data_IF_041352733643
#
_entry.id   IF_041352733643
#
_cell.length_a   1.000
_cell.length_b   1.000
_cell.length_c   1.000
_cell.angle_alpha   90.00
_cell.angle_beta   90.00
_cell.angle_gamma   90.00
#
_symmetry.space_group_name_H-M   'P 1'
#
loop_
_entity.id
_entity.type
_entity.pdbx_description
1 polymer ?
#
# COMPACT_ATOMS: atom_id res chain seq x y z
N UNK A 1 28.28 -9.57 0.27
CA UNK A 1 27.53 -8.29 0.03
C UNK A 1 26.78 -8.23 1.10
N UNK A 2 26.73 -6.41 1.58
CA UNK A 2 25.76 -5.83 2.47
C UNK A 2 24.60 -5.63 1.83
N UNK A 3 23.62 -6.19 2.34
CA UNK A 3 22.50 -5.78 1.68
C UNK A 3 22.19 -4.56 1.41
N UNK A 4 21.53 -4.41 -0.01
CA UNK A 4 21.69 -2.44 -0.34
C UNK A 4 19.96 -1.98 0.46
N UNK A 5 20.14 -1.12 1.04
CA UNK A 5 19.10 -0.82 1.60
C UNK A 5 18.13 0.05 0.44
N UNK A 6 16.74 -0.30 0.58
CA UNK A 6 15.59 0.06 -0.81
C UNK A 6 14.67 0.70 -0.23
N UNK A 7 14.39 1.50 -1.02
CA UNK A 7 12.63 2.28 -0.85
C UNK A 7 11.69 1.13 -0.12
N UNK A 8 11.69 -0.07 -0.27
CA UNK A 8 11.07 -0.90 0.08
C UNK A 8 11.20 -0.96 2.02
N UNK A 9 12.41 -1.12 2.10
CA UNK A 9 13.14 -1.02 3.29
C UNK A 9 13.26 0.19 4.21
N UNK A 10 12.82 1.14 3.30
CA UNK A 10 12.81 2.37 3.72
C UNK A 10 10.81 2.44 4.34
N UNK A 11 10.02 1.98 3.81
CA UNK A 11 8.87 2.31 3.78
C UNK A 11 8.35 1.30 4.86
N UNK A 12 9.12 0.28 5.19
CA UNK A 12 8.96 -0.67 6.34
C UNK A 12 8.95 -0.22 7.63
N UNK A 13 10.06 0.01 7.77
CA UNK A 13 10.86 0.78 9.05
C UNK A 13 9.83 2.48 9.23
N UNK A 14 9.85 3.09 8.31
CA UNK A 14 8.52 4.33 8.35
C UNK A 14 6.72 3.55 9.04
N UNK A 15 6.77 2.77 8.92
CA UNK A 15 5.42 1.90 9.08
C UNK A 15 5.73 1.52 10.81
N UNK A 16 6.76 0.62 11.28
CA UNK A 16 7.24 0.43 12.65
C UNK A 16 7.60 1.91 13.31
N UNK A 17 8.07 2.76 12.72
CA UNK A 17 8.11 3.98 13.85
C UNK A 17 6.73 4.98 13.75
N UNK A 18 5.55 4.44 13.08
CA UNK A 18 4.65 4.65 13.49
C UNK A 18 3.80 4.35 14.32
N UNK A 19 4.14 2.89 14.61
CA UNK A 19 3.52 1.76 15.29
C UNK A 19 2.74 1.05 15.40
N UNK A 20 3.11 0.60 13.37
CA UNK A 20 2.17 -0.36 12.89
C UNK A 20 3.80 -1.47 13.19
N UNK A 21 2.70 -2.87 13.73
CA UNK A 21 3.60 -3.86 13.80
C UNK A 21 3.08 -5.15 13.11
N UNK A 22 1.80 -4.77 12.09
CA UNK A 22 1.75 -5.63 11.35
C UNK A 22 0.68 -5.42 10.21
N UNK A 23 1.01 -5.71 9.33
CA UNK A 23 0.70 -5.62 7.64
C UNK A 23 -0.26 -6.77 6.71
N UNK A 24 -1.59 -6.12 6.81
CA UNK A 24 -2.60 -7.15 6.42
C UNK A 24 -2.11 -7.12 5.09
N UNK A 25 -2.87 -8.08 4.25
CA UNK A 25 -2.70 -8.05 2.57
C UNK A 25 -2.94 -9.62 2.17
N UNK A 26 -3.48 -9.90 1.01
CA UNK A 26 -3.17 -10.72 -0.13
C UNK A 26 -2.02 -10.61 -0.79
N UNK A 27 -1.00 -11.59 -1.14
CA UNK A 27 -0.03 -11.84 -2.63
C UNK A 27 -0.88 -12.09 -3.53
N UNK A 28 0.21 -10.78 -4.60
CA UNK A 28 -0.07 -11.27 -5.46
C UNK A 28 1.16 -10.49 -6.39
N UNK A 29 1.05 -11.09 -7.79
CA UNK A 29 2.07 -10.92 -8.75
C UNK A 29 2.65 -9.67 -8.40
N UNK A 30 2.11 -8.47 -8.45
CA UNK A 30 3.09 -7.00 -8.57
C UNK A 30 3.31 -6.86 -6.99
N UNK A 31 3.11 -7.69 -6.06
CA UNK A 31 3.31 -6.96 -4.97
C UNK A 31 4.32 -8.26 -3.91
N UNK A 32 4.59 -9.66 -4.55
CA UNK A 32 5.47 -10.66 -4.27
C UNK A 32 7.29 -9.99 -4.07
N UNK A 33 7.72 -9.55 -4.69
CA UNK A 33 9.15 -8.55 -4.40
C UNK A 33 9.42 -8.38 -3.26
N UNK A 34 8.25 -7.43 -3.19
CA UNK A 34 8.07 -6.22 -1.32
C UNK A 34 7.80 -7.28 -0.55
N UNK A 35 6.67 -8.44 -0.58
CA UNK A 35 6.50 -9.39 0.77
C UNK A 35 7.98 -9.98 0.86
N UNK A 36 8.94 -10.55 -0.16
CA UNK A 36 10.23 -10.96 0.78
C UNK A 36 11.04 -9.88 1.75
N UNK A 37 10.64 -8.50 1.42
CA UNK A 37 11.31 -7.78 2.55
C UNK A 37 10.48 -7.46 3.78
N UNK A 38 9.16 -7.59 3.20
CA UNK A 38 8.35 -7.35 4.73
C UNK A 38 8.61 -8.94 5.33
N UNK A 39 8.65 -9.89 5.10
CA UNK A 39 9.07 -11.50 5.83
C UNK A 39 10.54 -11.35 6.17
N UNK A 40 11.33 -10.72 5.94
CA UNK A 40 13.06 -10.67 5.89
C UNK A 40 12.48 -9.41 7.38
N UNK A 41 11.58 -8.21 7.44
CA UNK A 41 11.58 -7.32 8.71
C UNK A 41 10.82 -7.50 9.62
N UNK A 42 11.83 -8.10 11.04
CA UNK A 42 11.50 -8.92 12.04
C UNK A 42 10.92 -7.90 13.09
N UNK A 43 10.55 -6.44 12.63
CA UNK A 43 9.56 -5.89 14.01
C UNK A 43 8.02 -5.43 12.95
N UNK A 44 8.09 -6.01 11.71
CA UNK A 44 7.00 -6.02 11.06
C UNK A 44 6.31 -7.50 10.87
N UNK A 45 4.95 -7.64 11.35
CA UNK A 45 4.48 -9.29 10.97
C UNK A 45 3.59 -9.10 9.63
N UNK A 46 3.84 -10.18 9.08
CA UNK A 46 2.84 -10.56 7.41
C UNK A 46 1.32 -10.91 7.91
N UNK A 47 0.22 -10.54 7.78
CA UNK A 47 -1.24 -11.47 8.31
C UNK A 47 -1.82 -11.71 6.70
N UNK A 48 -1.49 -12.92 6.24
CA UNK A 48 -2.46 -12.98 5.02
C UNK A 48 -4.39 -13.33 4.98
N UNK A 49 -4.39 -12.74 4.23
CA UNK A 49 -6.19 -12.15 4.78
C UNK A 49 -6.85 -13.30 3.14
N UNK A 50 -7.85 -13.51 3.75
CA UNK A 50 -8.79 -14.57 2.56
C UNK A 50 -9.16 -13.95 1.54
N UNK A 51 -9.24 -12.39 1.85
CA UNK A 51 -9.38 -11.05 0.19
C UNK A 51 -8.88 -10.23 0.40
N UNK A 52 -8.70 -8.66 -0.36
CA UNK A 52 -7.99 -7.71 0.25
C UNK A 52 -8.89 -7.08 0.96
N UNK A 53 -10.65 -7.07 0.54
CA UNK A 53 -11.63 -6.76 1.68
C UNK A 53 -11.74 -7.00 3.12
N UNK A 54 -11.30 -8.17 3.41
CA UNK A 54 -11.10 -8.62 4.14
C UNK A 54 -9.66 -8.05 4.99
N UNK A 55 -8.73 -7.70 4.36
CA UNK A 55 -7.53 -6.75 4.49
C UNK A 55 -7.68 -5.62 4.71
N UNK A 56 -8.51 -5.15 4.07
CA UNK A 56 -8.87 -3.57 4.32
C UNK A 56 -9.78 -3.22 5.83
N UNK A 57 -10.95 -4.30 5.96
CA UNK A 57 -11.15 -4.25 7.41
C UNK A 57 -10.23 -4.61 8.21
N UNK A 58 -9.61 -6.00 8.35
CA UNK A 58 -8.57 -6.31 9.39
C UNK A 58 -7.81 -4.68 9.96
N UNK A 59 -6.87 -4.42 8.69
CA UNK A 59 -5.85 -2.99 9.02
C UNK A 59 -6.75 -1.62 9.91
N UNK A 60 -8.03 -1.66 9.56
CA UNK A 60 -9.37 -1.11 10.22
C UNK A 60 -9.59 -0.75 11.73
N UNK A 61 -10.22 -2.10 11.72
CA UNK A 61 -10.05 -2.72 12.89
C UNK A 61 -8.64 -2.62 14.18
N UNK A 62 -7.74 -2.97 12.76
CA UNK A 62 -6.43 -2.77 13.96
C UNK A 62 -5.63 -1.23 14.10
N UNK A 63 -5.94 -0.37 13.25
CA UNK A 63 -6.07 0.78 13.47
C UNK A 63 -6.89 1.61 14.55
N UNK A 64 -8.15 0.90 14.91
CA UNK A 64 -8.94 1.97 15.68
C UNK A 64 -8.15 1.26 16.60
N UNK A 65 -7.22 0.29 17.46
CA UNK A 65 -7.13 -0.18 18.58
C UNK A 65 -5.47 0.52 18.58
N UNK A 66 -4.53 0.29 17.91
CA UNK A 66 -3.19 1.16 17.81
C UNK A 66 -3.08 2.08 17.23
N UNK A 67 -3.96 3.06 16.96
CA UNK A 67 -3.74 4.26 15.98
C UNK A 67 -3.52 4.40 14.78
N UNK A 68 -2.64 3.10 13.90
CA UNK A 68 -2.74 3.39 12.39
C UNK A 68 -2.75 2.31 12.25
N UNK A 69 -2.74 1.91 10.93
CA UNK A 69 -2.65 0.70 10.25
C UNK A 69 -2.52 0.23 8.46
N UNK A 70 -1.96 -1.02 8.38
CA UNK A 70 -1.41 -0.64 6.73
C UNK A 70 -2.32 -1.94 6.42
N UNK A 71 -2.18 -1.85 5.29
CA UNK A 71 -2.77 -3.25 4.24
C UNK A 71 -1.54 -3.26 3.16
N UNK A 72 -1.43 -4.22 2.35
CA UNK A 72 -0.90 -4.40 1.07
C UNK A 72 -1.63 -5.33 -0.04
N UNK A 73 -2.05 -4.70 -1.05
CA UNK A 73 -2.72 -5.41 -2.25
C UNK A 73 -1.64 -5.36 -2.90
N UNK A 74 -2.21 -6.77 -4.56
CA UNK A 74 -1.67 -6.46 -6.02
C UNK A 74 -2.43 -5.21 -7.04
N UNK A 75 -1.98 -4.66 -7.81
CA UNK A 75 -2.71 -3.66 -8.67
C UNK A 75 -4.05 -4.32 -9.02
N UNK A 76 -4.48 -2.83 -9.36
CA UNK A 76 -5.95 -3.15 -10.18
C UNK A 76 -7.19 -4.18 -9.31
N UNK A 77 -6.89 -5.67 -9.06
CA UNK A 77 -8.35 -6.38 -9.04
C UNK A 77 -7.73 -6.65 -7.51
N UNK A 78 -7.05 -6.58 -7.00
CA UNK A 78 -7.16 -6.45 -5.15
C UNK A 78 -7.02 -5.36 -5.09
N UNK A 79 -6.64 -4.10 -5.39
CA UNK A 79 -6.49 -2.67 -4.65
C UNK A 79 -7.94 -2.24 -5.15
N UNK A 80 -8.70 -2.68 -6.34
CA UNK A 80 -10.44 -2.70 -6.19
C UNK A 80 -11.03 -2.95 -5.18
N UNK A 81 -10.90 -4.62 -4.79
CA UNK A 81 -11.08 -5.36 -3.96
C UNK A 81 -11.74 -4.63 -2.38
N UNK A 82 -10.05 -3.71 -2.36
CA UNK A 82 -9.85 -3.36 -0.93
C UNK A 82 -10.59 -1.73 -0.76
N UNK A 83 -11.48 -0.83 -1.76
CA UNK A 83 -11.60 0.03 -2.19
C UNK A 83 -13.13 0.26 -0.97
N UNK A 84 -13.79 -0.35 -0.84
CA UNK A 84 -15.02 -0.47 0.13
C UNK A 84 -14.35 0.18 1.39
N UNK A 85 -13.34 -1.22 2.14
CA UNK A 85 -13.13 -0.69 3.72
C UNK A 85 -12.04 0.67 3.59
N UNK A 86 -11.27 0.80 2.57
CA UNK A 86 -10.36 1.92 2.42
C UNK A 86 -11.46 3.29 3.13
N UNK A 87 -13.14 3.56 1.70
CA UNK A 87 -13.66 4.45 1.48
C UNK A 87 -14.53 4.20 3.62
N UNK A 88 -14.68 3.16 3.84
CA UNK A 88 -14.83 3.29 5.32
C UNK A 88 -13.67 3.85 6.05
N UNK A 89 -12.95 3.61 6.57
CA UNK A 89 -11.58 3.94 7.22
C UNK A 89 -11.61 5.41 6.93
N UNK A 90 -11.70 6.12 5.48
CA UNK A 90 -11.55 7.52 5.09
C UNK A 90 -12.83 7.94 5.98
N UNK A 91 -13.90 8.07 5.99
CA UNK A 91 -15.30 8.27 6.46
C UNK A 91 -14.76 8.48 7.59
N UNK A 92 -14.61 7.39 8.26
CA UNK A 92 -14.49 7.96 9.77
C UNK A 92 -13.13 8.43 10.51
N UNK A 93 -12.43 8.82 9.51
CA UNK A 93 -10.71 9.25 10.18
C UNK A 93 -10.22 8.11 10.78
N UNK A 94 -10.20 6.69 10.26
CA UNK A 94 -9.40 5.72 10.74
C UNK A 94 -8.13 6.17 9.60
N UNK A 95 -6.82 6.21 10.52
CA UNK A 95 -5.80 5.82 9.87
C UNK A 95 -5.04 4.53 9.23
N UNK A 96 -5.70 4.54 8.15
CA UNK A 96 -5.17 3.20 7.09
C UNK A 96 -4.16 3.76 5.90
N UNK A 97 -2.83 3.21 5.74
CA UNK A 97 -1.96 3.31 4.72
C UNK A 97 -2.78 2.00 3.74
N UNK A 98 -2.55 2.33 2.61
CA UNK A 98 -2.96 1.25 1.13
C UNK A 98 -1.66 1.48 0.70
N UNK A 99 -1.09 0.00 0.71
CA UNK A 99 0.11 0.04 -0.07
C UNK A 99 -0.20 -0.68 -1.23
N UNK A 100 -0.25 -0.41 -2.62
CA UNK A 100 -0.09 -0.68 -3.87
C UNK A 100 0.88 -1.53 -4.56
N UNK A 101 1.09 -2.46 -4.85
CA UNK A 101 1.78 -2.84 -5.72
C UNK A 101 1.94 -3.22 -7.43
N UNK A 102 2.70 -2.40 -7.62
CA UNK A 102 2.69 -2.15 -9.13
C UNK A 102 2.99 -2.58 -10.12
N UNK A 103 3.00 -2.72 -11.40
CA UNK A 103 3.87 -3.07 -12.63
C UNK A 103 5.00 -2.16 -12.65
N UNK A 104 6.49 -2.48 -12.78
CA UNK A 104 7.54 -2.05 -12.68
C UNK A 104 7.31 -1.06 -13.71
N UNK A 105 7.95 0.59 -13.32
CA UNK A 105 8.06 1.80 -14.02
C UNK A 105 8.24 1.53 -15.50
N UNK A 106 9.02 0.83 -16.05
CA UNK A 106 9.85 0.65 -17.29
C UNK A 106 8.18 -0.19 -18.09
N UNK A 107 7.46 -0.86 -17.49
CA UNK A 107 6.86 -1.29 -18.10
C UNK A 107 5.57 -0.09 -18.41
N UNK A 108 4.77 0.37 -17.46
CA UNK A 108 4.28 1.40 -17.46
C UNK A 108 4.38 2.54 -18.27
N UNK A 109 5.74 2.92 -18.64
CA UNK A 109 6.62 4.08 -19.49
C UNK A 109 6.08 3.26 -20.66
N UNK A 110 5.90 2.25 -21.13
CA UNK A 110 6.19 1.84 -22.62
C UNK A 110 4.41 1.27 -22.77
N UNK A 111 3.79 1.70 -22.16
CA UNK A 111 2.34 1.35 -21.82
C UNK A 111 2.26 -0.49 -22.34
N UNK A 112 2.72 -1.26 -21.89
CA UNK A 112 2.32 -2.39 -22.06
C UNK A 112 0.72 -2.72 -21.15
N UNK A 113 0.69 -3.96 -22.39
CA UNK A 113 -0.92 -4.26 -21.69
C UNK A 113 -0.63 -5.59 -21.09
N UNK A 114 -0.49 -5.35 -19.72
CA UNK A 114 -0.34 -6.30 -18.57
C UNK A 114 -1.86 -7.08 -18.00
N UNK A 115 -1.37 -8.27 -17.34
CA UNK A 115 -2.98 -8.63 -16.66
C UNK A 115 -3.63 -7.65 -15.30
N UNK A 116 -4.25 -7.71 -14.95
CA UNK A 116 -4.83 -6.83 -14.12
C UNK A 116 -4.86 -5.49 -14.29
N UNK A 117 -4.49 -4.67 -15.62
CA UNK A 117 -5.16 -3.71 -16.16
C UNK A 117 -6.20 -3.93 -16.88
N UNK A 118 -7.02 -2.80 -16.98
CA UNK A 118 -7.87 -2.51 -17.76
C UNK A 118 -7.58 -2.82 -19.66
N UNK A 119 -6.21 -2.90 -19.83
CA UNK A 119 -5.59 -3.23 -21.40
C UNK A 119 -5.45 -2.15 -22.15
N UNK A 120 -5.45 -1.14 -22.07
CA UNK A 120 -5.19 0.04 -22.80
C UNK A 120 -3.80 0.65 -22.46
N UNK A 121 -3.40 0.09 -21.70
CA UNK A 121 -1.73 0.83 -21.23
C UNK A 121 -1.62 2.03 -20.46
N UNK A 122 -2.81 2.33 -20.05
CA UNK A 122 -2.93 3.35 -19.21
C UNK A 122 -3.35 2.60 -17.68
N UNK A 123 -1.97 3.23 -16.72
CA UNK A 123 -1.83 2.35 -15.80
C UNK A 123 -2.22 3.52 -14.12
N UNK A 124 -2.94 4.41 -14.62
CA UNK A 124 -3.39 5.84 -14.01
C UNK A 124 -4.94 5.73 -13.39
N UNK A 125 -5.55 4.66 -14.14
CA UNK A 125 -7.03 4.30 -13.64
C UNK A 125 -8.12 4.10 -12.23
N UNK A 126 -6.99 3.11 -12.04
CA UNK A 126 -7.47 2.52 -10.51
C UNK A 126 -6.50 3.74 -9.20
N UNK A 127 -5.72 4.66 -9.20
CA UNK A 127 -4.90 5.60 -8.57
C UNK A 127 -6.25 6.70 -8.57
N UNK A 128 -6.57 7.08 -9.63
CA UNK A 128 -7.69 8.06 -10.19
C UNK A 128 -8.89 7.43 -9.33
N UNK A 129 -9.50 6.01 -9.39
CA UNK A 129 -10.71 5.33 -8.50
C UNK A 129 -10.60 5.79 -7.17
N UNK A 130 -9.52 5.85 -6.40
CA UNK A 130 -9.05 6.07 -4.93
C UNK A 130 -9.30 7.37 -4.87
N UNK A 131 -8.99 8.22 -5.06
CA UNK A 131 -8.88 10.10 -5.16
C UNK A 131 -9.46 10.40 -4.60
N UNK A 132 -10.95 10.21 -4.48
CA UNK A 132 -11.97 10.62 -3.42
C UNK A 132 -12.33 9.97 -2.12
N UNK A 133 -11.68 8.98 -2.00
CA UNK A 133 -11.89 8.24 -0.50
C UNK A 133 -10.39 7.75 -0.13
N UNK A 134 -9.63 8.84 -0.43
CA UNK A 134 -7.87 8.83 0.45
C UNK A 134 -7.59 10.27 0.53
N UNK A 135 -7.40 10.76 1.99
CA UNK A 135 -6.37 11.96 2.02
C UNK A 135 -5.51 12.49 1.25
N UNK A 136 -4.45 11.47 1.01
CA UNK A 136 -3.48 11.49 0.18
C UNK A 136 -3.34 10.47 -0.56
N UNK A 137 -2.27 10.59 -1.64
CA UNK A 137 -2.11 9.34 -2.92
C UNK A 137 -0.28 9.59 -3.16
N UNK A 138 0.28 8.71 -3.54
CA UNK A 138 1.44 9.03 -4.48
C UNK A 138 1.69 7.80 -5.14
N UNK A 139 2.37 8.34 -5.92
CA UNK A 139 3.45 6.97 -7.14
C UNK A 139 4.85 7.45 -6.82
N UNK A 140 5.51 6.40 -5.95
CA UNK A 140 6.54 5.74 -5.59
C UNK A 140 7.62 5.92 -6.84
N UNK A 141 8.97 6.77 -7.14
CA UNK A 141 9.94 6.80 -7.81
C UNK A 141 11.45 6.63 -7.25
N UNK A 142 12.24 6.35 -7.48
CA UNK A 142 13.59 6.56 -7.22
C UNK A 142 13.72 8.03 -6.52
N UNK A 143 13.22 9.17 -6.80
CA UNK A 143 13.67 10.61 -7.09
C UNK A 143 12.63 11.01 -6.00
N UNK A 144 11.46 10.63 -5.83
CA UNK A 144 10.52 10.89 -4.90
C UNK A 144 10.04 10.56 -3.49
N UNK A 145 10.58 9.09 -3.74
CA UNK A 145 9.87 8.21 -2.62
C UNK A 145 9.79 8.00 -1.15
N UNK A 146 11.39 8.77 -0.29
CA UNK A 146 11.48 8.75 0.90
C UNK A 146 10.63 9.95 1.59
N UNK A 147 10.78 11.34 0.24
CA UNK A 147 9.68 12.28 0.59
C UNK A 147 8.50 11.58 0.68
N UNK A 148 7.46 11.45 -0.23
CA UNK A 148 6.33 10.52 -0.65
C UNK A 148 5.72 10.01 0.55
N UNK A 149 6.80 9.05 0.86
CA UNK A 149 6.18 8.05 2.11
C UNK A 149 5.93 8.63 3.20
N UNK A 150 7.01 10.17 3.80
CA UNK A 150 7.15 11.10 4.91
C UNK A 150 5.73 11.87 4.57
N UNK A 151 5.40 12.40 3.72
CA UNK A 151 4.08 13.06 3.24
C UNK A 151 3.02 12.39 3.56
N UNK A 152 2.74 11.25 2.63
CA UNK A 152 1.96 10.96 3.12
C UNK A 152 1.34 9.89 4.64
N UNK A 153 2.37 9.14 5.24
CA UNK A 153 2.47 8.91 6.90
C UNK A 153 1.98 10.32 7.64
N UNK A 154 2.28 11.25 7.38
CA UNK A 154 1.93 12.53 8.09
C UNK A 154 0.52 12.71 7.86
N UNK A 155 0.06 13.24 6.53
CA UNK A 155 -1.30 13.25 6.20
C UNK A 155 -2.10 12.00 6.65
N UNK A 156 -1.63 11.40 6.61
CA UNK A 156 -2.78 10.29 7.14
C UNK A 156 -2.46 10.27 8.69
N UNK A 157 -1.79 10.43 9.60
CA UNK A 157 -1.78 10.86 10.81
C UNK A 157 -2.24 11.92 11.24
N UNK A 158 -2.70 12.78 10.67
CA UNK A 158 -3.09 14.07 11.00
C UNK A 158 -4.49 14.69 10.38
N UNK A 159 -5.28 13.82 9.14
CA UNK A 159 -6.51 13.70 8.88
C UNK A 159 -7.40 13.86 9.99
N UNK A 160 -8.12 14.44 10.15
CA UNK A 160 -9.51 14.77 10.87
C UNK A 160 -10.90 15.60 10.70
#
# INVERSE_FOLDING_TARGET
MQPTYTIGDYLLDRLVECGIDRLFGVPGDYNLQFLDSVIAQQSLGWVGCANELNAAYAADGYARIKGAGALLTTYGVGELSALNGIAGSYAEYVPVLHIVGAPCTGAQQRGELLHHTLGDGDFSHFWRMSEHITCAQAVLAAGNACHEIDRILSEMLTHH
#
